data_IF_551011307098
#
_entry.id   IF_551011307098
#
_cell.length_a   1.000
_cell.length_b   1.000
_cell.length_c   1.000
_cell.angle_alpha   90.00
_cell.angle_beta   90.00
_cell.angle_gamma   90.00
#
_symmetry.space_group_name_H-M   'P 1'
#
loop_
_entity.id
_entity.type
_entity.pdbx_description
1 polymer ?
#
# COMPACT_ATOMS: atom_id res chain seq x y z
N UNK A 1 -1.57 -10.07 11.98
CA UNK A 1 -0.73 -8.54 12.35
C UNK A 1 -0.42 -7.69 11.29
N UNK A 2 -1.14 -6.62 10.86
CA UNK A 2 -0.60 -5.77 9.87
C UNK A 2 0.61 -5.04 10.33
N UNK A 3 1.70 -5.23 9.55
CA UNK A 3 3.22 -4.85 10.19
C UNK A 3 3.63 -3.73 9.49
N UNK A 4 3.42 -2.40 9.05
CA UNK A 4 3.76 -1.55 8.26
C UNK A 4 5.19 -1.08 8.24
N UNK A 5 5.81 -1.17 9.47
CA UNK A 5 7.22 -1.26 9.54
C UNK A 5 7.90 -2.17 8.95
N UNK A 6 7.47 -3.60 8.75
CA UNK A 6 8.12 -4.62 8.58
C UNK A 6 8.34 -4.45 7.05
N UNK A 7 7.11 -3.93 6.17
CA UNK A 7 6.41 -4.06 4.91
C UNK A 7 8.01 -2.92 4.16
N UNK A 8 7.67 -1.68 5.18
CA UNK A 8 9.04 -1.06 4.68
C UNK A 8 9.80 -1.54 4.55
N UNK A 9 10.47 -2.56 5.56
CA UNK A 9 11.88 -2.85 5.70
C UNK A 9 11.92 -4.07 4.80
N UNK A 10 11.49 -4.74 3.92
CA UNK A 10 11.42 -5.54 3.12
C UNK A 10 11.44 -4.52 1.73
N UNK A 11 10.57 -3.95 1.29
CA UNK A 11 11.10 -2.59 0.44
C UNK A 11 11.99 -2.11 0.17
N UNK A 12 12.80 -1.84 0.91
CA UNK A 12 13.87 -0.68 1.42
C UNK A 12 15.34 -2.41 0.47
N UNK A 13 15.14 -3.52 0.76
CA UNK A 13 16.18 -4.49 0.36
C UNK A 13 16.34 -3.64 -1.52
N UNK A 14 17.68 -4.44 -1.63
CA UNK A 14 18.26 -3.61 -3.06
C UNK A 14 17.30 -4.79 -4.19
N UNK A 15 17.02 -5.50 -4.03
CA UNK A 15 15.85 -6.22 -5.39
C UNK A 15 14.94 -7.17 -4.41
N UNK A 16 13.93 -7.11 -5.04
CA UNK A 16 12.54 -8.04 -5.04
C UNK A 16 12.03 -9.04 -5.63
N UNK A 17 12.02 -10.03 -6.14
CA UNK A 17 11.24 -10.56 -7.11
C UNK A 17 9.59 -10.40 -6.67
N UNK A 18 9.23 -10.66 -8.25
CA UNK A 18 7.68 -10.55 -8.70
C UNK A 18 6.69 -11.65 -7.33
N UNK A 19 7.06 -12.28 -6.85
CA UNK A 19 6.33 -13.04 -6.12
C UNK A 19 6.57 -12.90 -4.86
N UNK A 20 6.73 -11.55 -4.39
CA UNK A 20 6.93 -10.89 -3.16
C UNK A 20 6.05 -9.86 -3.49
N UNK A 21 6.10 -9.25 -4.52
CA UNK A 21 5.40 -7.91 -5.26
C UNK A 21 3.64 -8.20 -4.89
N UNK A 22 3.40 -9.41 -5.32
CA UNK A 22 2.29 -10.14 -5.21
C UNK A 22 1.61 -10.06 -4.24
N UNK A 23 2.83 -11.47 -3.22
CA UNK A 23 2.27 -11.32 -2.16
C UNK A 23 2.29 -9.84 -1.19
N UNK A 24 3.09 -9.13 -1.40
CA UNK A 24 2.78 -7.64 -0.49
C UNK A 24 1.52 -6.61 -0.32
N UNK A 25 0.83 -6.82 -1.87
CA UNK A 25 0.07 -6.09 -2.23
C UNK A 25 -1.34 -7.22 -1.76
N UNK A 26 -1.19 -8.71 -2.03
CA UNK A 26 -2.08 -9.35 -1.68
C UNK A 26 -2.76 -8.87 0.09
N UNK A 27 -1.41 -8.66 0.97
CA UNK A 27 -1.68 -8.49 2.56
C UNK A 27 -2.12 -7.11 2.26
N UNK A 28 -1.53 -5.97 1.87
CA UNK A 28 -1.89 -4.68 2.27
C UNK A 28 -2.99 -4.23 1.38
N UNK A 29 -3.91 -5.01 0.84
CA UNK A 29 -4.80 -4.63 -0.21
C UNK A 29 -6.24 -5.37 0.67
N UNK A 30 -5.83 -6.35 0.98
CA UNK A 30 -6.95 -7.12 2.04
C UNK A 30 -6.94 -6.57 3.57
N UNK A 31 -5.88 -5.47 4.35
CA UNK A 31 -5.88 -5.28 5.67
C UNK A 31 -6.71 -4.28 5.72
N UNK A 32 -7.74 -3.75 6.54
CA UNK A 32 -8.50 -2.86 6.90
C UNK A 32 -7.79 -2.12 7.53
N UNK A 33 -6.78 -2.48 7.79
CA UNK A 33 -6.12 -1.49 9.84
C UNK A 33 -5.35 -0.61 8.31
N UNK A 34 -5.14 -0.67 7.03
CA UNK A 34 -4.43 -0.11 5.84
C UNK A 34 -5.25 0.58 5.37
N UNK A 35 -6.08 0.40 3.93
CA UNK A 35 -7.74 1.06 3.83
C UNK A 35 -8.92 0.83 4.89
N UNK A 36 -9.44 1.47 4.82
CA UNK A 36 -11.09 0.88 5.58
C UNK A 36 -12.04 0.96 4.49
N UNK A 37 -11.61 1.69 3.56
CA UNK A 37 -12.55 1.46 2.48
C UNK A 37 -11.87 0.92 0.97
N UNK A 38 -12.56 0.53 -0.36
CA UNK A 38 -12.21 0.04 -1.04
C UNK A 38 -12.02 1.66 -2.33
N UNK A 39 -12.42 2.64 -1.81
CA UNK A 39 -12.30 3.87 -2.33
C UNK A 39 -10.85 4.53 -1.89
N UNK A 40 -10.00 4.20 -1.07
CA UNK A 40 -8.93 4.31 -0.24
C UNK A 40 -8.16 3.59 -1.04
N UNK A 41 -8.20 1.98 -1.48
CA UNK A 41 -7.56 1.40 -2.71
C UNK A 41 -7.41 2.34 -4.01
N UNK A 42 -7.93 2.69 -4.44
CA UNK A 42 -8.32 3.56 -5.75
C UNK A 42 -6.89 4.47 -5.92
N UNK A 43 -6.63 5.27 -4.45
CA UNK A 43 -5.44 6.05 -4.63
C UNK A 43 -4.20 5.42 -4.71
N UNK A 44 -4.60 4.30 -3.91
CA UNK A 44 -3.00 3.35 -4.21
C UNK A 44 -2.65 2.92 -5.30
N UNK A 45 -3.69 2.59 -5.92
CA UNK A 45 -3.33 1.58 -7.42
C UNK A 45 -3.03 2.95 -8.22
N UNK A 46 -3.25 4.18 -8.52
CA UNK A 46 -3.25 5.03 -8.88
C UNK A 46 -1.83 5.35 -9.06
N UNK A 47 -1.63 5.76 -7.42
CA UNK A 47 -0.05 6.72 -7.12
C UNK A 47 0.80 5.14 -7.26
N UNK A 48 0.77 3.77 -6.93
CA UNK A 48 1.63 2.92 -7.59
C UNK A 48 1.78 2.33 -8.45
N UNK A 49 1.00 2.18 -9.33
CA UNK A 49 0.89 1.54 -10.81
C UNK A 49 0.14 2.32 -11.69
N UNK A 50 -0.18 3.27 -11.50
CA UNK A 50 -1.00 3.96 -12.98
C UNK A 50 -1.88 3.46 -13.28
N UNK A 51 -2.54 2.64 -12.46
CA UNK A 51 -3.82 1.74 -12.98
C UNK A 51 -5.19 2.47 -12.09
N UNK A 52 -6.11 2.75 -13.20
CA UNK A 52 -7.50 3.15 -12.63
C UNK A 52 -8.47 1.58 -13.17
N UNK A 53 -9.12 1.02 -11.95
CA UNK A 53 -9.74 0.04 -12.17
C UNK A 53 -11.52 0.11 -12.46
N UNK A 54 -12.19 -0.74 -13.23
CA UNK A 54 -13.56 0.10 -13.34
C UNK A 54 -14.49 -0.61 -12.02
N UNK A 55 -15.03 0.35 -12.08
CA UNK A 55 -16.32 0.02 -10.88
C UNK A 55 -16.73 -0.98 -10.30
N UNK A 56 -16.67 -1.99 -10.91
CA UNK A 56 -16.99 -3.18 -10.61
C UNK A 56 -16.06 -4.49 -9.95
N UNK A 57 -14.25 -3.85 -10.45
CA UNK A 57 -13.86 -4.74 -9.93
C UNK A 57 -13.18 -4.11 -8.54
N UNK A 58 -14.03 -2.96 -8.41
CA UNK A 58 -13.87 -2.28 -6.81
C UNK A 58 -14.55 -2.43 -5.93
N UNK A 59 -15.29 -3.32 -6.13
CA UNK A 59 -16.52 -3.63 -5.56
C UNK A 59 -16.05 -4.87 -4.37
N UNK A 60 -15.10 -5.53 -4.77
CA UNK A 60 -14.45 -6.62 -3.95
C UNK A 60 -12.88 -6.60 -3.77
N UNK A 61 -12.39 -6.61 -2.33
CA UNK A 61 -10.85 -6.39 -2.45
C UNK A 61 -10.17 -7.87 -3.29
N UNK A 62 -11.00 -8.92 -3.03
CA UNK A 62 -10.48 -10.12 -3.31
C UNK A 62 -10.21 -10.09 -5.30
N UNK A 63 -11.10 -8.98 -5.51
CA UNK A 63 -11.15 -9.00 -7.24
C UNK A 63 -10.37 -8.12 -7.50
N UNK A 64 -10.57 -6.83 -6.77
CA UNK A 64 -8.73 -5.98 -7.14
C UNK A 64 -7.58 -6.85 -6.89
N UNK A 65 -6.98 -7.70 -5.34
CA UNK A 65 -5.99 -8.82 -5.71
C UNK A 65 -6.03 -8.82 -6.47
N UNK A 66 -6.68 -9.98 -7.27
CA UNK A 66 -7.17 -10.93 -8.78
C UNK A 66 -6.87 -9.90 -9.44
N UNK A 67 -7.35 -8.86 -10.09
CA UNK A 67 -6.99 -7.74 -11.17
C UNK A 67 -5.94 -7.30 -10.92
N UNK A 68 -5.25 -6.77 -9.63
CA UNK A 68 -3.58 -6.40 -9.58
C UNK A 68 -2.73 -7.41 -10.17
N UNK A 69 -2.88 -8.75 -9.27
CA UNK A 69 -1.61 -9.87 -9.63
C UNK A 69 -1.73 -10.12 -11.44
N UNK A 70 -2.90 -9.80 -12.09
CA UNK A 70 -2.95 -10.48 -13.51
C UNK A 70 -1.72 -9.08 -14.25
N UNK A 71 -2.19 -7.73 -13.72
CA UNK A 71 -1.11 -6.86 -14.14
C UNK A 71 0.55 -6.68 -13.50
N UNK A 72 0.52 -7.00 -12.22
CA UNK A 72 2.29 -7.31 -11.63
C UNK A 72 2.58 -8.53 -13.11
N UNK A 73 2.20 -9.53 -13.04
CA UNK A 73 2.36 -10.92 -13.48
C UNK A 73 2.96 -10.23 -15.19
N UNK A 74 2.43 -9.37 -15.60
CA UNK A 74 3.25 -9.26 -17.06
C UNK A 74 4.35 -7.58 -16.70
N UNK A 75 4.98 -7.71 -15.18
CA UNK A 75 5.70 -6.80 -15.44
C UNK A 75 7.08 -7.75 -15.55
N UNK A 76 7.86 -6.85 -16.48
CA UNK A 76 9.69 -6.71 -16.52
C UNK A 76 10.19 -6.44 -15.52
N UNK A 77 11.69 -7.07 -15.09
CA UNK A 77 12.27 -6.77 -13.91
C UNK A 77 12.54 -5.14 -13.45
N UNK A 78 12.51 -4.56 -14.50
CA UNK A 78 12.56 -2.80 -14.30
C UNK A 78 11.39 -1.95 -13.96
N UNK A 79 10.06 -2.85 -14.16
CA UNK A 79 8.47 -2.66 -13.86
C UNK A 79 8.56 -2.80 -12.38
N UNK A 80 9.05 -3.80 -12.07
CA UNK A 80 9.13 -4.80 -10.74
C UNK A 80 9.84 -3.79 -10.00
N UNK A 81 11.16 -2.79 -10.41
CA UNK A 81 11.84 -2.04 -8.95
C UNK A 81 10.88 -0.72 -9.28
N UNK A 82 10.24 0.12 -10.54
CA UNK A 82 9.79 1.21 -10.20
C UNK A 82 8.37 0.74 -9.07
N UNK A 83 7.81 0.06 -9.32
CA UNK A 83 5.99 -0.54 -8.38
C UNK A 83 6.99 -0.60 -7.19
N UNK A 84 8.21 -1.50 -7.15
CA UNK A 84 8.77 -1.63 -5.59
C UNK A 84 8.96 0.02 -4.89
N UNK A 85 9.46 0.70 -5.69
CA UNK A 85 9.91 2.00 -5.02
C UNK A 85 8.67 2.78 -5.45
N UNK A 86 8.09 2.85 -6.27
CA UNK A 86 6.94 4.02 -5.45
C UNK A 86 6.14 3.51 -4.24
N UNK A 87 5.70 1.71 -4.28
CA UNK A 87 5.29 1.23 -2.89
C UNK A 87 5.83 1.31 -1.85
N UNK A 88 7.30 1.91 -1.84
CA UNK A 88 7.94 2.12 -0.38
C UNK A 88 7.70 3.71 -0.55
N UNK A 89 7.54 4.23 -1.34
CA UNK A 89 7.12 5.90 -1.32
C UNK A 89 5.71 6.47 -0.35
N UNK A 90 4.78 5.51 -0.92
CA UNK A 90 3.33 5.72 -0.42
C UNK A 90 3.65 4.78 0.50
N UNK A 91 4.24 3.87 1.33
CA UNK A 91 4.13 3.45 2.62
C UNK A 91 4.54 4.55 3.57
N UNK A 92 5.92 5.02 3.45
CA UNK A 92 6.33 6.07 3.96
C UNK A 92 5.93 7.05 4.01
N UNK A 93 4.99 7.86 3.15
CA UNK A 93 4.09 8.61 3.43
C UNK A 93 2.95 8.57 4.12
N UNK A 94 2.24 7.68 4.48
CA UNK A 94 1.10 6.74 5.36
C UNK A 94 1.83 6.87 6.11
N UNK A 95 3.13 5.99 6.80
CA UNK A 95 3.87 6.02 8.30
C UNK A 95 4.00 7.44 8.75
N UNK A 96 4.49 8.30 8.05
CA UNK A 96 4.39 10.11 8.40
C UNK A 96 3.25 10.62 8.61
N UNK A 97 2.09 10.48 8.25
CA UNK A 97 0.85 10.74 8.45
C UNK A 97 0.55 10.59 9.69
N UNK A 98 0.84 9.16 10.04
CA UNK A 98 0.00 8.26 11.12
C UNK A 98 0.95 8.84 12.59
N UNK A 99 2.39 9.44 11.95
CA UNK A 99 3.42 9.83 13.49
C UNK A 99 2.81 11.40 13.69
N UNK A 100 2.36 12.13 12.55
CA UNK A 100 2.34 13.79 13.08
C UNK A 100 0.60 13.56 13.87
N UNK A 101 -0.37 12.76 13.02
CA UNK A 101 -1.34 12.41 14.03
C UNK A 101 -1.51 12.28 15.40
N UNK A 102 -0.49 11.45 16.04
CA UNK A 102 -0.41 11.08 17.06
C UNK A 102 0.24 12.00 17.98
N UNK A 103 1.21 12.77 17.62
CA UNK A 103 1.93 14.12 18.03
C UNK A 103 0.49 15.09 18.56
N UNK A 104 -0.72 15.55 17.32
CA UNK A 104 -1.04 16.34 17.47
C UNK A 104 -2.05 16.32 18.62
N UNK A 105 -2.23 14.58 18.70
CA UNK A 105 -3.67 14.43 19.59
C UNK A 105 -2.65 14.47 21.04
N UNK A 106 -1.56 14.13 21.15
CA UNK A 106 -0.90 13.92 22.37
C UNK A 106 -0.71 15.54 22.97
N UNK A 107 -0.63 16.56 21.77
CA UNK A 107 -0.21 17.52 22.50
C UNK A 107 -1.39 18.45 22.50
N UNK A 108 -3.07 18.12 21.99
CA UNK A 108 -4.01 18.31 22.61
C UNK A 108 -4.61 18.41 23.96
N UNK A 109 -4.02 16.81 24.40
CA UNK A 109 -4.26 16.58 25.78
C UNK A 109 -3.41 17.04 26.70
N UNK A 110 -2.30 17.65 26.49
CA UNK A 110 -1.93 18.53 27.25
C UNK A 110 -2.21 19.77 27.63
N UNK A 111 -2.89 20.29 26.52
CA UNK A 111 -3.38 21.58 26.39
C UNK A 111 -4.60 21.46 27.58
N UNK A 112 -5.33 20.32 27.98
CA UNK A 112 -6.49 20.24 29.05
C UNK A 112 -5.92 20.13 30.18
N UNK A 113 -4.74 19.94 30.83
CA UNK A 113 -4.24 20.11 32.13
C UNK A 113 -3.43 21.29 32.49
#
# INVERSE_FOLDING_TARGET
>A
MFNLLHYINILNRSEIKKYNLIGLNSEILLSKNLFRYNTEISSYLSQVFEIEFLPYVMRSRTTIVARLTREIYKYDEKQIDIARKKMLKYLKSINAEQKQNKQEGSNNLLSWY
#
